data_IF_830841400107
#
_entry.id   IF_830841400107
#
_cell.length_a   1.000
_cell.length_b   1.000
_cell.length_c   1.000
_cell.angle_alpha   90.00
_cell.angle_beta   90.00
_cell.angle_gamma   90.00
#
_symmetry.space_group_name_H-M   'P 1'
#
loop_
_entity.id
_entity.type
_entity.pdbx_description
1 polymer ?
#
# COMPACT_ATOMS: atom_id res chain seq x y z
N UNK A 1 -47.97 6.24 -10.57
CA UNK A 1 -46.96 5.64 -9.45
C UNK A 1 -45.87 5.14 -10.43
N UNK A 2 -44.39 5.83 -9.67
CA UNK A 2 -43.43 5.96 -10.43
C UNK A 2 -42.70 4.26 -10.07
N UNK A 3 -41.44 3.86 -10.77
CA UNK A 3 -40.50 4.07 -11.77
C UNK A 3 -39.81 2.75 -12.16
N UNK A 4 -39.23 3.22 -13.12
CA UNK A 4 -38.56 1.97 -13.82
C UNK A 4 -36.69 1.93 -12.93
N UNK A 5 -36.67 0.29 -13.39
CA UNK A 5 -35.31 -0.46 -12.84
C UNK A 5 -34.38 -0.27 -13.20
N UNK A 6 -33.39 0.76 -13.09
CA UNK A 6 -32.24 0.45 -13.83
C UNK A 6 -30.82 0.01 -12.87
N UNK A 7 -30.85 -0.99 -14.24
CA UNK A 7 -29.41 -2.41 -13.90
C UNK A 7 -28.12 -1.68 -13.92
N UNK A 8 -26.93 -1.12 -12.84
CA UNK A 8 -25.53 -1.54 -13.00
C UNK A 8 -25.09 -2.15 -12.44
N UNK A 9 -24.57 -2.91 -12.84
CA UNK A 9 -23.47 -3.70 -12.00
C UNK A 9 -21.96 -3.76 -13.38
N UNK A 10 -21.19 -2.87 -13.27
CA UNK A 10 -19.84 -2.78 -13.66
C UNK A 10 -18.77 -2.50 -12.93
N UNK A 11 -17.81 -2.97 -11.98
CA UNK A 11 -16.93 -2.00 -11.00
C UNK A 11 -15.58 -3.07 -10.99
N UNK A 12 -14.88 -3.11 -11.92
CA UNK A 12 -13.55 -3.71 -12.44
C UNK A 12 -12.99 -2.49 -11.62
N UNK A 13 -11.61 -2.94 -10.67
CA UNK A 13 -11.10 -2.07 -10.61
C UNK A 13 -10.18 -1.94 -8.87
N UNK A 14 -9.20 -3.02 -8.97
CA UNK A 14 -8.29 -3.10 -7.31
C UNK A 14 -7.02 -2.45 -8.06
N UNK A 15 -6.62 -1.50 -7.64
CA UNK A 15 -4.68 -1.07 -7.43
C UNK A 15 -4.72 0.06 -6.41
N UNK A 16 -3.53 -0.17 -5.89
CA UNK A 16 -2.96 0.86 -4.58
C UNK A 16 -1.94 2.05 -5.25
N UNK A 17 -2.09 3.11 -4.79
CA UNK A 17 -1.34 3.83 -4.71
C UNK A 17 -0.92 4.48 -3.88
N UNK A 18 0.09 5.89 -4.56
CA UNK A 18 0.93 6.52 -3.20
C UNK A 18 0.67 7.72 -3.13
N UNK A 19 0.96 8.68 -1.99
CA UNK A 19 0.48 9.88 -1.61
C UNK A 19 1.54 11.08 -1.29
N UNK A 20 1.53 12.22 -1.78
CA UNK A 20 2.47 13.28 -1.49
C UNK A 20 1.78 14.55 -0.38
N UNK A 21 2.43 15.11 0.40
CA UNK A 21 1.74 15.77 1.69
C UNK A 21 2.67 17.43 1.59
N UNK A 22 2.21 18.44 2.00
CA UNK A 22 1.95 19.35 2.25
C UNK A 22 2.02 19.99 3.89
N UNK A 23 2.66 19.83 5.28
CA UNK A 23 2.29 19.94 6.42
C UNK A 23 2.84 21.04 7.44
N UNK A 24 2.25 22.04 7.70
CA UNK A 24 2.57 22.42 9.21
C UNK A 24 2.20 22.09 10.19
N UNK A 25 2.06 21.25 11.20
CA UNK A 25 1.90 21.43 12.78
C UNK A 25 0.88 20.47 13.29
N UNK A 26 0.26 19.39 13.99
CA UNK A 26 0.10 17.80 14.13
C UNK A 26 -1.19 18.10 15.24
N UNK A 27 -2.33 17.38 15.17
CA UNK A 27 -3.31 17.00 16.56
C UNK A 27 -4.18 16.05 15.56
N UNK A 28 -4.63 14.75 16.33
CA UNK A 28 -5.05 13.35 15.81
C UNK A 28 -6.62 13.41 15.94
N UNK A 29 -7.16 12.59 15.29
CA UNK A 29 -8.11 11.19 15.28
C UNK A 29 -8.74 10.36 13.89
N UNK A 30 -8.61 9.53 13.83
CA UNK A 30 -9.69 8.22 13.42
C UNK A 30 -9.81 7.83 12.26
N UNK A 31 -9.39 6.80 11.10
CA UNK A 31 -10.24 5.34 10.90
C UNK A 31 -11.09 5.40 9.41
N UNK A 32 -10.48 5.00 8.09
CA UNK A 32 -11.09 3.91 6.81
C UNK A 32 -11.30 3.71 5.21
N UNK A 33 -10.14 3.20 5.06
CA UNK A 33 -10.24 2.93 3.56
C UNK A 33 -8.76 3.38 2.79
N UNK A 34 -7.98 2.59 2.47
CA UNK A 34 -6.55 2.82 2.76
C UNK A 34 -5.95 3.26 1.46
N UNK A 35 -6.39 3.43 0.73
CA UNK A 35 -6.12 4.34 -0.70
C UNK A 35 -6.17 5.87 -0.48
N UNK A 36 -7.32 6.34 -1.00
CA UNK A 36 -8.00 7.78 -1.14
C UNK A 36 -8.17 7.86 0.48
N UNK A 37 -8.51 7.17 1.40
CA UNK A 37 -9.25 7.24 2.87
C UNK A 37 -7.74 8.12 3.34
N UNK A 38 -6.70 7.05 3.13
CA UNK A 38 -5.62 7.89 4.14
C UNK A 38 -4.76 9.40 3.82
N UNK A 39 -5.72 9.49 1.95
CA UNK A 39 -5.87 10.94 1.93
C UNK A 39 -6.87 12.00 2.43
N UNK A 40 -8.03 11.21 2.62
CA UNK A 40 -9.38 12.12 3.06
C UNK A 40 -8.54 12.16 4.91
N UNK A 41 -8.42 10.92 5.37
CA UNK A 41 -8.61 11.22 6.93
C UNK A 41 -7.39 12.16 7.12
N UNK A 42 -5.87 11.88 6.63
CA UNK A 42 -5.26 13.34 6.16
C UNK A 42 -5.96 14.55 5.95
N UNK A 43 -6.58 14.86 5.07
CA UNK A 43 -7.07 15.88 4.67
C UNK A 43 -7.77 16.74 5.96
N UNK A 44 -8.78 15.73 6.55
CA UNK A 44 -9.98 15.46 7.68
C UNK A 44 -9.19 15.79 8.72
N UNK A 45 -7.80 14.95 9.45
CA UNK A 45 -7.08 15.32 10.44
C UNK A 45 -6.29 16.96 10.20
N UNK A 46 -5.92 17.70 9.21
CA UNK A 46 -4.90 18.58 8.91
C UNK A 46 -5.58 19.58 7.40
N UNK A 47 -7.11 20.27 8.32
CA UNK A 47 -7.43 20.85 7.79
C UNK A 47 -7.27 22.16 7.09
N UNK A 48 -6.04 22.28 7.43
CA UNK A 48 -4.78 23.74 7.10
C UNK A 48 -3.99 23.13 6.03
N UNK A 49 -3.51 21.93 5.69
CA UNK A 49 -3.33 20.95 5.12
C UNK A 49 -3.71 20.86 3.42
N UNK A 50 -3.02 21.27 2.98
CA UNK A 50 -2.97 20.82 1.04
C UNK A 50 -2.38 19.24 0.88
N UNK A 51 -3.22 18.49 0.78
CA UNK A 51 -3.31 17.24 0.55
C UNK A 51 -3.41 16.68 -1.29
N UNK A 52 -2.42 15.84 -1.28
CA UNK A 52 -2.58 15.78 -3.03
C UNK A 52 -2.75 14.43 -2.91
N UNK A 53 -3.70 13.23 -3.44
CA UNK A 53 -3.50 12.09 -3.68
C UNK A 53 -3.42 11.84 -4.83
N UNK A 54 -2.34 10.97 -5.17
CA UNK A 54 -2.28 10.21 -7.08
C UNK A 54 -2.42 8.84 -7.02
N UNK A 55 -3.06 8.10 -8.27
CA UNK A 55 -3.02 6.97 -8.84
C UNK A 55 -3.04 7.05 -9.94
N UNK A 56 -2.48 5.84 -11.08
CA UNK A 56 -2.52 6.07 -12.30
C UNK A 56 -3.85 5.30 -13.04
N UNK A 57 -5.21 5.17 -12.23
CA UNK A 57 -6.41 4.94 -12.54
C UNK A 57 -7.44 6.14 -11.67
N UNK A 58 -8.33 6.17 -12.27
CA UNK A 58 -9.66 7.18 -11.83
C UNK A 58 -10.11 6.92 -10.44
N UNK A 59 -10.07 8.14 -9.72
CA UNK A 59 -10.68 7.45 -8.17
C UNK A 59 -11.99 7.57 -8.96
N UNK A 60 -13.06 6.39 -7.83
CA UNK A 60 -14.46 6.06 -7.67
C UNK A 60 -15.28 7.43 -7.52
N UNK A 61 -16.40 7.79 -8.26
CA UNK A 61 -17.15 9.14 -7.43
C UNK A 61 -17.51 9.28 -6.11
N UNK A 62 -16.87 10.20 -5.85
CA UNK A 62 -17.20 10.00 -3.96
C UNK A 62 -16.78 11.66 -3.82
N UNK A 63 -17.37 12.46 -2.75
CA UNK A 63 -16.81 13.40 -2.05
C UNK A 63 -15.37 13.48 -1.78
N UNK A 64 -15.04 14.52 -1.98
CA UNK A 64 -13.46 14.65 -1.13
C UNK A 64 -13.65 16.05 -0.30
N UNK A 65 -12.59 16.07 0.81
CA UNK A 65 -12.42 16.77 1.64
C UNK A 65 -11.87 18.12 0.27
N UNK A 66 -12.22 19.52 1.06
CA UNK A 66 -12.01 20.76 0.14
C UNK A 66 -10.64 21.26 0.19
N UNK A 67 -9.56 20.60 0.96
CA UNK A 67 -8.40 20.57 1.27
C UNK A 67 -7.40 19.63 0.48
N UNK A 68 -8.80 18.19 -0.36
CA UNK A 68 -7.55 17.58 -0.85
C UNK A 68 -8.31 17.61 -2.68
N UNK A 69 -6.92 17.10 -3.23
CA UNK A 69 -7.13 16.87 -4.84
C UNK A 69 -6.65 15.78 -4.91
N UNK A 70 -6.93 15.50 -5.96
CA UNK A 70 -6.87 13.88 -6.16
C UNK A 70 -6.05 13.79 -7.96
N UNK A 71 -5.17 13.47 -8.15
CA UNK A 71 -3.96 13.50 -9.57
C UNK A 71 -3.81 11.87 -10.51
N UNK A 72 -4.79 11.95 -11.28
CA UNK A 72 -4.16 10.88 -11.93
C UNK A 72 -2.55 10.94 -12.60
N UNK A 73 -1.91 9.56 -12.01
CA UNK A 73 -0.61 10.00 -12.42
C UNK A 73 0.20 8.91 -12.75
N UNK A 74 0.76 8.25 -13.34
CA UNK A 74 1.60 7.42 -13.58
C UNK A 74 3.12 7.88 -12.89
N UNK A 75 3.37 6.97 -11.58
CA UNK A 75 4.70 7.59 -10.78
C UNK A 75 5.98 7.19 -11.42
N UNK A 76 5.52 6.45 -12.22
CA UNK A 76 6.87 5.90 -13.39
C UNK A 76 7.42 7.29 -14.55
N UNK A 77 6.38 7.98 -14.81
CA UNK A 77 6.54 8.96 -15.54
C UNK A 77 7.23 9.98 -14.62
N UNK A 78 7.38 11.22 -14.91
CA UNK A 78 7.79 12.50 -14.63
C UNK A 78 7.00 13.44 -14.15
N UNK A 79 7.02 13.93 -13.09
CA UNK A 79 5.63 14.18 -12.12
C UNK A 79 6.02 15.84 -12.26
N UNK A 80 4.30 16.14 -12.81
CA UNK A 80 3.72 17.37 -12.97
C UNK A 80 4.33 18.38 -11.67
N UNK A 81 4.94 17.91 -10.89
CA UNK A 81 5.26 18.95 -9.93
C UNK A 81 6.72 19.98 -9.71
N UNK A 82 6.23 21.64 -9.08
CA UNK A 82 7.89 21.86 -8.86
C UNK A 82 9.02 21.14 -7.85
N UNK A 83 10.38 21.12 -7.97
CA UNK A 83 11.16 20.67 -6.61
C UNK A 83 10.77 21.45 -5.65
N UNK A 84 10.91 20.69 -5.12
CA UNK A 84 11.02 21.27 -3.51
C UNK A 84 9.49 21.72 -3.06
N UNK A 85 8.20 21.19 -3.43
CA UNK A 85 7.15 22.13 -3.42
C UNK A 85 6.16 21.49 -2.41
N UNK A 86 6.70 19.73 -1.93
CA UNK A 86 6.42 19.33 -1.01
C UNK A 86 7.41 19.18 0.74
N UNK A 87 6.39 19.34 1.82
CA UNK A 87 7.03 18.98 3.18
C UNK A 87 7.01 17.90 3.52
N UNK A 88 5.66 16.94 3.02
CA UNK A 88 5.79 15.28 3.49
C UNK A 88 5.33 14.49 2.03
N UNK A 89 5.99 13.17 2.14
CA UNK A 89 5.91 12.26 1.23
C UNK A 89 5.28 11.10 1.24
N UNK A 90 4.48 10.24 1.03
CA UNK A 90 4.16 9.43 1.91
C UNK A 90 3.70 8.13 0.68
N UNK A 91 4.82 7.19 0.38
CA UNK A 91 4.23 5.97 -0.56
C UNK A 91 4.06 4.56 -0.05
N UNK A 92 2.92 4.30 0.10
CA UNK A 92 2.28 3.25 0.73
C UNK A 92 1.99 1.76 -0.08
N UNK A 93 2.65 0.87 -0.38
CA UNK A 93 2.24 -0.32 -1.16
C UNK A 93 2.03 -0.25 -2.43
N UNK A 94 3.16 0.17 -2.58
CA UNK A 94 3.14 0.79 -4.17
C UNK A 94 4.62 0.41 -4.73
N UNK A 95 5.89 0.44 -3.92
CA UNK A 95 6.94 0.32 -4.78
C UNK A 95 7.25 -1.24 -5.15
N UNK A 96 6.34 -2.52 -4.34
CA UNK A 96 6.31 -3.55 -4.84
C UNK A 96 5.74 -3.98 -6.06
N UNK A 97 5.20 -3.09 -6.85
CA UNK A 97 4.29 -3.10 -8.04
C UNK A 97 5.13 -2.26 -9.01
N UNK A 98 6.93 -1.78 -8.86
CA UNK A 98 7.02 -0.94 -9.90
C UNK A 98 8.38 -1.57 -10.11
N UNK A 99 8.77 -1.77 -11.38
CA UNK A 99 9.78 -2.67 -11.60
C UNK A 99 11.53 -2.01 -11.50
N UNK A 100 11.68 -0.33 -11.60
CA UNK A 100 12.51 -0.12 -10.73
C UNK A 100 12.42 1.26 -9.93
N UNK A 101 11.59 0.87 -8.61
CA UNK A 101 11.40 1.17 -7.15
C UNK A 101 12.33 2.43 -6.95
N UNK A 102 13.91 2.32 -7.31
CA UNK A 102 15.04 3.36 -6.90
C UNK A 102 14.85 4.44 -7.08
N UNK A 103 14.18 4.55 -8.87
CA UNK A 103 14.51 5.60 -9.62
C UNK A 103 13.13 6.10 -9.34
N UNK A 104 12.33 5.97 -8.84
CA UNK A 104 10.41 6.55 -8.59
C UNK A 104 11.05 7.11 -6.97
N UNK A 105 11.56 6.30 -6.02
CA UNK A 105 12.38 7.32 -5.17
C UNK A 105 13.10 8.69 -4.94
N UNK A 106 13.98 8.24 -6.06
CA UNK A 106 14.85 9.60 -6.56
C UNK A 106 14.23 10.95 -7.26
N UNK A 107 13.04 10.48 -7.96
CA UNK A 107 12.50 11.71 -8.38
C UNK A 107 11.71 12.25 -7.46
N UNK A 108 10.77 11.32 -6.31
CA UNK A 108 10.17 11.85 -5.18
C UNK A 108 10.92 13.00 -4.18
N UNK A 109 12.38 12.38 -3.76
CA UNK A 109 13.73 12.88 -3.22
C UNK A 109 13.58 14.25 -3.23
N UNK A 110 13.70 14.69 -5.20
CA UNK A 110 13.60 15.89 -5.64
C UNK A 110 12.58 17.28 -5.57
N UNK A 111 11.29 16.63 -5.56
CA UNK A 111 9.90 16.81 -4.86
C UNK A 111 9.99 17.50 -3.79
N UNK A 112 10.69 16.74 -2.39
CA UNK A 112 10.48 17.71 -1.07
C UNK A 112 11.23 18.73 -0.94
N UNK A 113 10.81 19.57 -0.60
CA UNK A 113 11.98 20.72 0.22
C UNK A 113 13.08 20.08 1.14
N UNK A 114 13.68 20.96 1.38
CA UNK A 114 15.08 20.79 2.38
C UNK A 114 13.98 20.75 3.68
N UNK A 115 14.31 19.81 4.70
CA UNK A 115 13.78 19.39 5.87
C UNK A 115 12.47 18.71 5.69
N UNK A 116 12.30 18.10 4.37
CA UNK A 116 11.08 17.93 4.57
C UNK A 116 11.04 16.34 4.77
N UNK A 117 9.97 15.39 4.75
CA UNK A 117 10.04 13.74 5.24
C UNK A 117 9.38 13.15 4.21
N UNK A 118 10.37 11.99 3.99
CA UNK A 118 9.73 10.87 3.30
C UNK A 118 9.46 9.53 3.60
N UNK A 119 8.02 8.81 3.52
CA UNK A 119 7.95 8.04 4.19
C UNK A 119 7.16 6.85 3.24
N UNK A 120 7.98 5.69 3.55
CA UNK A 120 7.86 4.64 2.52
C UNK A 120 7.22 3.61 3.85
N UNK A 121 6.30 2.53 3.21
CA UNK A 121 5.54 1.76 3.75
C UNK A 121 5.30 0.78 2.58
N UNK A 122 5.44 -0.47 3.05
CA UNK A 122 5.55 -2.07 2.41
C UNK A 122 5.42 -3.55 2.60
N UNK A 123 5.12 -4.26 1.87
CA UNK A 123 4.90 -5.39 2.45
C UNK A 123 6.18 -6.60 2.25
N UNK A 124 6.57 -7.19 2.87
CA UNK A 124 7.92 -8.14 2.47
C UNK A 124 7.02 -9.65 1.96
N UNK A 125 7.39 -10.47 1.34
CA UNK A 125 6.93 -11.86 0.06
C UNK A 125 7.66 -12.59 1.10
N UNK A 126 8.05 -13.12 1.65
CA UNK A 126 8.93 -14.18 2.23
C UNK A 126 8.04 -15.48 1.29
N UNK A 127 8.60 -16.68 0.67
CA UNK A 127 8.13 -17.36 0.14
C UNK A 127 7.81 -18.55 1.32
N UNK A 128 8.31 -18.15 2.53
CA UNK A 128 8.49 -19.63 4.12
C UNK A 128 7.65 -18.47 5.00
N UNK A 129 6.81 -18.72 5.71
CA UNK A 129 6.81 -18.38 7.20
C UNK A 129 6.36 -19.87 7.88
N UNK A 130 6.92 -20.08 9.17
CA UNK A 130 6.73 -21.51 9.59
C UNK A 130 4.98 -21.40 10.23
N UNK A 131 4.52 -20.70 10.31
CA UNK A 131 3.03 -20.49 10.66
C UNK A 131 2.16 -20.54 9.40
N UNK A 132 2.06 -20.50 8.41
CA UNK A 132 1.36 -20.39 7.16
C UNK A 132 0.87 -21.97 7.12
N UNK A 133 -0.24 -22.67 6.54
CA UNK A 133 -0.28 -23.56 6.03
C UNK A 133 -0.02 -23.80 4.55
N UNK A 134 -0.12 -24.99 4.20
CA UNK A 134 0.38 -25.50 2.79
C UNK A 134 -0.37 -24.55 1.67
N UNK A 135 -1.36 -24.44 1.86
CA UNK A 135 -2.27 -23.51 0.60
C UNK A 135 -1.73 -21.42 0.32
N UNK A 136 -1.52 -21.60 2.19
CA UNK A 136 -0.49 -20.18 2.27
C UNK A 136 0.92 -20.59 1.42
N UNK A 137 1.47 -21.35 1.86
CA UNK A 137 3.12 -21.51 1.26
C UNK A 137 3.03 -21.76 -0.22
N UNK A 138 2.00 -22.53 -0.83
CA UNK A 138 1.83 -22.59 -2.48
C UNK A 138 1.56 -21.12 -2.96
N UNK A 139 0.25 -20.20 -2.39
CA UNK A 139 -0.01 -19.26 -2.79
C UNK A 139 1.56 -17.77 -3.23
N UNK A 140 2.01 -18.24 -1.93
CA UNK A 140 3.51 -17.12 -1.58
C UNK A 140 4.44 -17.83 -2.79
N UNK A 141 4.40 -18.69 -2.95
CA UNK A 141 5.36 -19.48 -4.17
C UNK A 141 4.98 -19.31 -5.24
N UNK A 142 3.96 -19.07 -5.79
CA UNK A 142 3.51 -19.08 -7.03
C UNK A 142 3.52 -17.19 -7.22
N UNK A 143 2.89 -16.50 -6.37
CA UNK A 143 2.84 -15.05 -6.77
C UNK A 143 4.40 -14.24 -6.34
N UNK A 144 5.71 -15.16 -5.74
CA UNK A 144 7.18 -14.90 -5.86
C UNK A 144 7.49 -15.19 -7.25
N UNK A 145 7.47 -16.42 -7.53
CA UNK A 145 7.58 -16.51 -8.66
C UNK A 145 6.80 -15.70 -9.89
N UNK A 146 5.75 -15.52 -10.13
CA UNK A 146 5.15 -14.19 -10.49
C UNK A 146 6.06 -13.21 -10.70
N UNK A 147 6.06 -12.79 -9.48
CA UNK A 147 6.64 -10.93 -9.56
C UNK A 147 8.00 -11.26 -9.90
N UNK A 148 9.09 -12.56 -9.43
CA UNK A 148 9.71 -12.30 -10.27
C UNK A 148 9.97 -11.90 -11.84
N UNK A 149 9.13 -13.31 -12.63
CA UNK A 149 8.93 -12.62 -13.72
C UNK A 149 8.55 -12.07 -14.31
N UNK A 150 7.81 -10.94 -13.73
CA UNK A 150 7.65 -9.64 -14.11
C UNK A 150 9.12 -8.85 -14.10
N UNK A 151 9.78 -9.05 -13.34
CA UNK A 151 10.84 -8.06 -13.30
C UNK A 151 10.62 -7.01 -11.71
N UNK A 152 9.58 -7.59 -10.95
CA UNK A 152 9.57 -7.19 -9.66
C UNK A 152 10.46 -7.48 -8.80
N UNK A 153 10.61 -7.08 -7.60
CA UNK A 153 11.46 -7.06 -6.65
C UNK A 153 10.72 -7.60 -5.04
N UNK A 154 10.24 -9.21 -4.80
CA UNK A 154 9.59 -9.25 -3.94
C UNK A 154 10.00 -8.80 -2.41
N UNK A 155 11.16 -8.58 -2.21
CA UNK A 155 12.08 -7.85 -0.76
C UNK A 155 12.30 -6.43 -1.10
N UNK A 156 11.23 -5.71 -1.96
CA UNK A 156 11.91 -4.15 -1.90
C UNK A 156 11.45 -3.08 -0.75
N UNK A 157 10.74 -3.40 0.35
CA UNK A 157 10.27 -3.33 1.79
C UNK A 157 11.23 -3.67 2.07
N UNK A 158 12.47 -4.42 2.40
CA UNK A 158 13.72 -5.10 3.00
C UNK A 158 14.76 -3.92 2.63
N UNK A 159 14.48 -3.40 1.26
CA UNK A 159 16.07 -2.40 0.60
C UNK A 159 15.29 -1.09 0.83
N UNK A 160 13.88 -0.49 1.54
CA UNK A 160 13.77 1.08 0.82
C UNK A 160 14.90 1.89 2.29
N UNK A 161 15.45 1.34 3.18
CA UNK A 161 15.93 2.12 3.55
C UNK A 161 17.50 1.91 3.11
N UNK A 162 18.31 1.03 2.85
CA UNK A 162 19.22 1.35 2.00
C UNK A 162 19.54 2.20 0.91
N UNK A 163 17.98 2.34 0.30
CA UNK A 163 17.95 2.97 -0.41
C UNK A 163 17.98 4.30 -0.58
N UNK A 164 17.46 4.77 0.55
CA UNK A 164 17.44 6.29 1.15
C UNK A 164 18.62 6.45 1.80
N UNK A 165 19.45 5.76 2.24
CA UNK A 165 21.04 5.62 2.81
C UNK A 165 22.08 5.98 1.47
N UNK A 166 21.47 5.69 1.10
CA UNK A 166 22.75 5.53 -0.53
C UNK A 166 21.99 6.92 -1.43
N UNK A 167 21.14 7.57 -0.99
CA UNK A 167 21.04 8.68 -2.02
C UNK A 167 21.31 9.61 -1.66
N UNK A 168 22.28 9.61 -0.43
CA UNK A 168 22.68 10.80 -0.28
C UNK A 168 21.96 12.22 0.99
N UNK A 169 20.66 11.86 0.42
CA UNK A 169 19.63 13.42 0.64
C UNK A 169 19.45 13.50 1.99
N UNK A 170 19.47 12.60 2.81
CA UNK A 170 18.91 12.54 4.31
C UNK A 170 19.91 12.76 5.18
N UNK A 171 19.26 13.81 6.28
CA UNK A 171 20.49 14.05 7.90
C UNK A 171 19.44 12.61 8.45
N UNK A 172 19.15 11.54 8.24
CA UNK A 172 18.65 10.76 8.81
C UNK A 172 17.27 9.92 8.21
N UNK A 173 18.07 8.41 8.41
CA UNK A 173 16.91 7.75 8.32
C UNK A 173 16.52 6.94 9.03
N UNK A 174 15.26 6.22 9.39
CA UNK A 174 14.52 5.24 10.69
C UNK A 174 13.85 4.38 9.49
N UNK A 175 13.72 2.86 10.76
CA UNK A 175 12.82 2.02 10.18
C UNK A 175 12.09 0.96 11.30
N UNK A 176 11.12 0.44 10.89
CA UNK A 176 10.33 -0.02 12.06
C UNK A 176 9.84 -1.46 11.02
N UNK A 177 10.13 -2.10 11.68
CA UNK A 177 9.74 -3.99 10.94
C UNK A 177 8.37 -4.76 11.84
N UNK A 178 7.43 -4.32 11.51
CA UNK A 178 6.41 -4.99 12.71
C UNK A 178 5.51 -6.48 11.56
N UNK A 179 5.85 -7.20 12.52
CA UNK A 179 4.72 -8.32 12.15
C UNK A 179 3.11 -8.19 11.64
N UNK A 180 2.62 -7.88 11.01
CA UNK A 180 1.05 -7.73 11.09
C UNK A 180 0.48 -9.04 11.22
N UNK A 181 -0.25 -9.45 12.47
CA UNK A 181 -1.10 -10.76 12.46
C UNK A 181 -2.51 -10.47 11.93
N UNK A 182 -2.64 -11.41 10.49
CA UNK A 182 -3.60 -11.43 10.03
C UNK A 182 -4.63 -11.97 10.67
N UNK A 183 -3.80 -13.39 11.13
CA UNK A 183 -4.33 -14.54 11.24
C UNK A 183 -3.98 -14.87 13.14
N UNK A 184 -5.38 -15.35 14.17
CA UNK A 184 -6.37 -14.29 14.24
C UNK A 184 -5.87 -13.27 14.62
N UNK A 185 -6.78 -12.01 13.93
CA UNK A 185 -6.11 -10.71 14.61
C UNK A 185 -6.29 -10.09 15.88
N UNK A 186 -5.13 -9.78 16.22
CA UNK A 186 -5.09 -9.49 17.72
C UNK A 186 -6.48 -8.57 18.46
N UNK A 187 -6.67 -8.53 19.44
CA UNK A 187 -7.47 -8.03 19.99
C UNK A 187 -7.17 -6.49 21.20
N UNK A 188 -8.04 -6.67 21.85
CA UNK A 188 -7.87 -5.49 23.40
C UNK A 188 -6.74 -4.37 22.87
N UNK A 189 -6.11 -4.07 23.89
CA UNK A 189 -4.77 -2.89 23.57
C UNK A 189 -3.88 -2.98 23.30
N UNK A 190 -3.89 -4.13 22.11
CA UNK A 190 -2.35 -4.97 21.62
C UNK A 190 -2.04 -3.37 20.66
N UNK A 191 -0.80 -2.79 20.15
CA UNK A 191 -0.58 -1.88 19.57
C UNK A 191 -1.04 -2.10 17.97
N UNK A 192 -0.78 -3.36 17.81
CA UNK A 192 -0.97 -3.47 16.18
C UNK A 192 -2.68 -4.11 15.99
N UNK A 193 -3.55 -4.22 16.77
CA UNK A 193 -5.04 -4.58 16.90
C UNK A 193 -5.50 -3.76 15.31
N UNK A 194 -5.42 -2.16 15.64
CA UNK A 194 -5.81 -1.43 14.52
C UNK A 194 -5.15 -1.70 13.28
N UNK A 195 -4.60 -1.77 13.52
CA UNK A 195 -3.14 -2.43 12.31
C UNK A 195 -3.56 -3.10 11.41
N UNK A 196 -3.58 -4.53 12.47
CA UNK A 196 -3.38 -5.58 11.35
C UNK A 196 -5.07 -6.08 11.07
N UNK A 197 -5.73 -5.30 11.46
CA UNK A 197 -7.53 -5.62 11.13
C UNK A 197 -7.42 -4.93 10.06
N UNK A 198 -7.12 -3.71 9.34
CA UNK A 198 -7.01 -2.81 8.66
C UNK A 198 -6.58 -3.80 7.48
N UNK A 199 -5.39 -4.28 7.62
CA UNK A 199 -4.28 -4.87 6.65
C UNK A 199 -5.41 -6.41 6.37
N UNK A 200 -5.77 -7.18 7.31
CA UNK A 200 -6.08 -8.47 7.26
C UNK A 200 -7.50 -8.04 6.01
N UNK A 201 -8.26 -7.05 6.18
CA UNK A 201 -9.18 -7.03 4.96
C UNK A 201 -8.65 -6.55 4.06
N UNK A 202 -7.77 -5.72 3.90
CA UNK A 202 -7.20 -5.75 2.59
C UNK A 202 -6.18 -6.42 1.77
N UNK A 203 -5.51 -7.53 2.40
CA UNK A 203 -5.00 -8.69 1.52
C UNK A 203 -5.90 -9.83 1.22
N UNK A 204 -6.97 -10.27 2.43
CA UNK A 204 -7.65 -10.80 1.75
C UNK A 204 -8.71 -10.14 0.74
N UNK A 205 -9.29 -8.89 0.38
CA UNK A 205 -9.44 -8.19 -0.18
C UNK A 205 -9.17 -8.79 -1.91
N UNK A 206 -7.83 -8.01 -1.80
CA UNK A 206 -6.56 -8.16 -2.98
C UNK A 206 -5.95 -9.51 -3.64
N UNK A 207 -6.10 -10.66 -2.47
CA UNK A 207 -5.49 -11.79 -2.69
C UNK A 207 -7.08 -12.93 -2.64
N UNK A 208 -7.42 -12.69 -1.84
CA UNK A 208 -8.51 -14.18 -2.15
C UNK A 208 -9.93 -13.44 -2.61
N UNK A 209 -10.52 -12.09 -2.79
CA UNK A 209 -11.69 -11.66 -3.94
C UNK A 209 -11.12 -10.93 -4.86
N UNK A 210 -9.93 -11.10 -5.72
CA UNK A 210 -9.82 -10.63 -6.66
C UNK A 210 -10.17 -11.52 -7.39
N UNK A 211 -11.04 -11.34 -8.90
CA UNK A 211 -10.83 -11.93 -10.31
C UNK A 211 -9.29 -12.60 -10.67
N UNK A 212 -9.59 -14.21 -10.91
CA UNK A 212 -8.59 -14.96 -11.46
C UNK A 212 -8.64 -14.27 -13.11
N UNK A 213 -7.80 -13.84 -13.85
CA UNK A 213 -7.73 -14.00 -15.51
C UNK A 213 -7.40 -15.25 -15.81
N UNK A 214 -7.45 -15.24 -17.31
CA UNK A 214 -7.12 -15.67 -17.80
C UNK A 214 -5.34 -16.00 -17.72
N UNK A 215 -4.86 -14.91 -17.57
CA UNK A 215 -3.36 -14.47 -17.85
C UNK A 215 -2.83 -15.10 -16.18
N UNK A 216 -3.54 -14.83 -15.11
CA UNK A 216 -3.01 -15.06 -13.89
C UNK A 216 -3.16 -16.50 -13.60
N UNK A 217 -4.11 -17.27 -14.15
CA UNK A 217 -4.64 -18.59 -14.21
C UNK A 217 -3.05 -19.55 -14.82
N UNK A 218 -2.77 -18.77 -16.16
CA UNK A 218 -1.63 -19.29 -16.64
C UNK A 218 -0.09 -19.46 -15.83
N UNK A 219 -0.28 -18.32 -14.59
CA UNK A 219 0.98 -18.46 -13.96
C UNK A 219 0.32 -19.56 -12.61
N UNK A 220 -0.18 -20.30 -12.45
CA UNK A 220 -0.63 -20.94 -11.30
C UNK A 220 -1.93 -20.32 -10.31
N UNK A 221 -2.06 -19.18 -10.21
CA UNK A 221 -3.02 -18.38 -9.75
C UNK A 221 -4.50 -19.41 -9.58
N UNK A 222 -4.90 -20.22 -9.67
CA UNK A 222 -5.95 -21.14 -9.74
C UNK A 222 -7.15 -20.67 -8.45
N UNK A 223 -8.14 -21.12 -8.86
CA UNK A 223 -9.66 -20.18 -8.09
C UNK A 223 -9.60 -21.92 -6.91
N UNK A 224 -9.21 -22.73 -7.26
CA UNK A 224 -8.75 -23.81 -5.74
C UNK A 224 -7.89 -23.29 -4.75
N UNK A 225 -6.29 -22.96 -5.46
CA UNK A 225 -5.83 -22.30 -4.98
C UNK A 225 -6.25 -21.11 -3.73
N UNK A 226 -6.97 -20.03 -4.48
CA UNK A 226 -7.20 -19.48 -4.13
C UNK A 226 -8.69 -19.12 -2.48
N UNK A 227 -9.27 -20.47 -3.27
CA UNK A 227 -10.14 -20.70 -1.79
C UNK A 227 -9.65 -21.38 -1.09
N UNK A 228 -8.78 -22.48 -1.45
CA UNK A 228 -7.65 -22.81 -0.11
C UNK A 228 -6.98 -21.99 0.84
N UNK A 229 -6.36 -20.49 0.10
CA UNK A 229 -5.73 -19.67 1.11
C UNK A 229 -6.71 -19.37 1.38
N UNK A 230 -8.05 -19.01 1.69
CA UNK A 230 -8.80 -18.44 2.11
C UNK A 230 -9.13 -19.08 3.42
N UNK A 231 -9.38 -20.40 3.20
CA UNK A 231 -9.68 -20.94 4.38
C UNK A 231 -8.50 -21.10 5.60
N UNK A 232 -7.70 -21.90 4.83
CA UNK A 232 -6.37 -21.08 5.49
C UNK A 232 -6.30 -19.82 6.50
N UNK A 233 -6.39 -19.06 5.82
CA UNK A 233 -6.34 -17.33 6.62
C UNK A 233 -7.63 -16.61 7.60
N UNK A 234 -8.86 -18.36 7.23
CA UNK A 234 -10.47 -18.06 8.31
C UNK A 234 -10.18 -19.14 9.57
N UNK A 235 -8.80 -20.06 9.19
CA UNK A 235 -9.15 -21.04 10.25
C UNK A 235 -8.47 -20.65 11.59
N UNK A 236 -9.13 -19.89 12.95
CA UNK A 236 -8.70 -20.02 13.82
C UNK A 236 -7.33 -20.60 14.70
N UNK A 237 -7.37 -21.75 14.01
CA UNK A 237 -6.02 -22.97 14.61
C UNK A 237 -4.78 -22.44 14.03
N UNK A 238 -4.88 -21.58 12.66
CA UNK A 238 -4.16 -21.34 12.17
C UNK A 238 -3.20 -19.57 12.44
N UNK A 239 -2.01 -19.57 12.29
CA UNK A 239 -0.99 -18.05 12.53
C UNK A 239 -0.72 -17.90 11.15
N UNK A 240 -1.77 -16.90 10.95
CA UNK A 240 -0.92 -15.53 10.02
C UNK A 240 -0.19 -14.50 9.68
N UNK A 241 1.15 -14.32 9.18
CA UNK A 241 1.70 -13.18 9.78
C UNK A 241 2.68 -12.75 8.42
N UNK A 242 2.38 -11.35 8.27
CA UNK A 242 3.32 -10.75 7.31
C UNK A 242 3.88 -9.75 7.72
N UNK A 243 5.23 -9.64 7.21
CA UNK A 243 6.41 -8.56 7.60
C UNK A 243 5.76 -7.57 7.03
N UNK A 244 5.51 -6.31 7.62
CA UNK A 244 5.63 -5.02 6.90
C UNK A 244 6.77 -3.88 7.40
N UNK A 245 7.17 -3.16 6.39
CA UNK A 245 8.21 -2.10 6.58
C UNK A 245 7.99 -1.03 6.30
N UNK A 246 7.92 -0.46 7.93
CA UNK A 246 8.32 1.32 7.19
C UNK A 246 9.82 1.72 7.37
N UNK A 247 10.10 2.79 6.35
CA UNK A 247 11.20 3.58 6.14
C UNK A 247 10.92 5.42 6.23
N UNK A 248 10.94 5.71 7.22
CA UNK A 248 11.03 7.07 7.19
C UNK A 248 12.36 8.46 6.97
N UNK A 249 12.50 9.11 6.25
CA UNK A 249 13.45 10.11 5.91
C UNK A 249 13.53 11.38 6.15
N UNK A 250 14.32 12.22 6.38
CA UNK A 250 13.90 13.90 6.64
C UNK A 250 15.74 14.47 5.93
N UNK A 251 14.58 15.09 4.63
CA UNK A 251 15.78 15.58 4.01
C UNK A 251 16.73 16.61 4.24
N UNK A 252 17.79 16.90 4.49
CA UNK A 252 18.82 17.43 4.85
C UNK A 252 18.53 19.03 4.50
#
# INVERSE_FOLDING_TARGET
MSPATTTQLSNNGTEAAPYMFKIHDWGSEWKRLMSVSRAIHAASTYPKAEVIAADKTDLPPRPLPSNLKFHKLNIMEPFPFEPESFDVIHIRLVLFHLPNPPNVIRRVIELLKPGGWLLLEDLSMPTYDASSGPAQHEFRRVRYNWMVAQGLDPYISEHMAQILEESHAFRSVHTHKPYVCLNPVPEGDDPLAAFSRVHRVSVIKALGDTDITPELRAEGFTKELQEAWKAEMNDPSRKSVLPFYFAWAQKA
#
